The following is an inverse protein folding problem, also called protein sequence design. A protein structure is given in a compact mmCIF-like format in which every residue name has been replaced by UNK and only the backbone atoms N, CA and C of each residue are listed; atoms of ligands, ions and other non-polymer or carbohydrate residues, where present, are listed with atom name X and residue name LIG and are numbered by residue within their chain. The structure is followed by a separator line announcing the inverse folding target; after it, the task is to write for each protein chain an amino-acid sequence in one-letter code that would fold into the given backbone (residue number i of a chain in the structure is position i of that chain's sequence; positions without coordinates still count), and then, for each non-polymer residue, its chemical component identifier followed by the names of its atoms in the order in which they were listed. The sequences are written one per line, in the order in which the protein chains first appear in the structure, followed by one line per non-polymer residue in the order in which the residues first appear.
data_IF_984441135485
#
_entry.id   IF_984441135485
#
_cell.length_a   1.000
_cell.length_b   1.000
_cell.length_c   1.000
_cell.angle_alpha   90.00
_cell.angle_beta   90.00
_cell.angle_gamma   90.00
#
_symmetry.space_group_name_H-M   'P 1'
#
loop_
_entity.id
_entity.type
_entity.pdbx_description
1 polymer ?
#
# COMPACT_ATOMS: atom_id res chain seq x y z
N UNK A 1 -0.98 18.08 1.15
CA UNK A 1 -1.90 18.00 0.04
C UNK A 1 -1.44 16.68 -0.55
N UNK A 2 -1.33 15.88 -0.30
CA UNK A 2 -1.07 14.30 -1.24
C UNK A 2 -1.34 14.89 -2.87
N UNK A 3 -0.91 14.62 -3.83
CA UNK A 3 -0.71 15.33 -5.26
C UNK A 3 -1.54 13.62 -5.68
N UNK A 4 -2.21 14.18 -7.01
CA UNK A 4 -2.81 13.12 -7.76
C UNK A 4 -2.08 12.08 -8.43
N UNK A 5 -0.53 12.18 -8.71
CA UNK A 5 0.58 11.57 -8.65
C UNK A 5 0.46 10.58 -7.55
N UNK A 6 0.86 11.12 -6.51
CA UNK A 6 0.89 10.20 -5.36
C UNK A 6 0.18 9.73 -4.87
N UNK A 7 -0.93 9.66 -4.81
CA UNK A 7 -2.04 8.48 -4.79
C UNK A 7 -2.27 7.42 -5.76
N UNK A 8 -1.88 8.03 -7.07
CA UNK A 8 -1.41 6.36 -8.06
C UNK A 8 -0.61 5.58 -7.52
N UNK A 9 0.34 6.53 -7.40
CA UNK A 9 1.76 5.42 -6.70
C UNK A 9 1.54 4.84 -5.87
N UNK A 10 0.55 4.95 -4.31
CA UNK A 10 0.20 4.32 -4.15
C UNK A 10 -1.02 3.17 -3.71
N UNK A 11 -1.43 3.03 -5.26
CA UNK A 11 -2.48 2.57 -5.46
C UNK A 11 -1.71 1.04 -6.16
N UNK A 12 -0.66 2.02 -6.94
CA UNK A 12 0.17 0.85 -7.83
C UNK A 12 1.09 -0.29 -7.16
N UNK A 13 1.42 0.16 -6.16
CA UNK A 13 2.19 -0.40 -5.13
C UNK A 13 1.47 -0.93 -4.46
N UNK A 14 0.49 -0.56 -3.55
CA UNK A 14 -0.60 -1.58 -2.91
C UNK A 14 -1.41 -2.80 -3.57
N UNK A 15 -2.04 -2.31 -4.56
CA UNK A 15 -2.35 -3.37 -5.74
C UNK A 15 -1.54 -4.81 -5.94
N UNK A 16 0.11 -4.05 -6.38
CA UNK A 16 1.12 -5.06 -6.52
C UNK A 16 1.41 -5.75 -5.14
N UNK A 17 1.60 -5.36 -4.10
CA UNK A 17 2.24 -6.16 -2.96
C UNK A 17 0.68 -7.33 -2.97
N UNK A 18 -0.69 -6.95 -2.62
CA UNK A 18 -2.01 -7.24 -2.35
C UNK A 18 -1.79 -8.77 -3.23
N UNK A 19 -2.04 -8.56 -4.52
CA UNK A 19 -1.71 -9.57 -5.92
C UNK A 19 0.14 -10.32 -5.67
N UNK A 20 0.78 -10.26 -4.85
CA UNK A 20 1.98 -11.07 -4.86
C UNK A 20 1.50 -11.86 -3.38
N UNK A 21 1.27 -10.82 -2.72
CA UNK A 21 0.40 -11.92 -1.40
C UNK A 21 -0.61 -12.62 -1.38
N UNK A 22 -1.04 -12.62 -2.64
CA UNK A 22 -2.27 -13.89 -2.84
C UNK A 22 -1.98 -14.82 -4.03
N UNK A 23 -0.29 -15.10 -4.59
CA UNK A 23 -0.10 -15.35 -5.41
C UNK A 23 -0.62 -15.10 -7.02
N UNK A 24 -1.35 -14.43 -6.88
CA UNK A 24 -2.00 -13.85 -8.46
C UNK A 24 -0.92 -13.65 -9.28
N UNK A 25 -1.22 -14.14 -10.48
CA UNK A 25 -0.59 -13.56 -11.66
C UNK A 25 -1.51 -12.54 -12.07
N UNK A 26 -0.77 -11.35 -13.00
CA UNK A 26 -1.31 -10.32 -13.39
C UNK A 26 -3.12 -10.54 -14.38
N UNK A 27 -2.40 -11.50 -14.96
CA UNK A 27 -4.14 -12.47 -15.92
C UNK A 27 -4.90 -12.74 -15.47
N UNK A 28 -4.25 -13.34 -13.81
CA UNK A 28 -5.88 -14.01 -12.85
C UNK A 28 -6.52 -12.24 -12.11
N UNK A 29 -5.48 -11.43 -11.62
CA UNK A 29 -6.07 -10.05 -11.37
C UNK A 29 -7.06 -9.50 -12.08
N UNK A 30 -7.00 -9.46 -13.49
CA UNK A 30 -7.31 -8.61 -14.98
C UNK A 30 -8.31 -9.24 -15.11
N UNK A 31 -8.61 -11.37 -15.07
CA UNK A 31 -10.29 -11.74 -15.28
C UNK A 31 -10.78 -11.68 -13.94
N UNK A 32 -10.24 -11.62 -12.79
CA UNK A 32 -11.38 -10.88 -11.47
C UNK A 32 -11.59 -9.62 -11.41
N UNK A 33 -10.86 -8.54 -11.83
CA UNK A 33 -11.64 -7.35 -12.27
C UNK A 33 -12.20 -6.46 -12.88
N UNK A 34 -12.37 -7.57 -14.13
CA UNK A 34 -12.91 -6.90 -15.40
C UNK A 34 -11.73 -6.30 -16.08
N UNK A 35 -10.27 -6.09 -15.74
CA UNK A 35 -9.21 -5.54 -16.59
C UNK A 35 -8.98 -6.46 -18.23
N UNK A 36 -7.92 -5.71 -18.85
CA UNK A 36 -7.13 -6.35 -19.35
C UNK A 36 -5.71 -6.39 -18.41
N UNK A 37 -5.08 -7.34 -19.20
CA UNK A 37 -3.77 -7.49 -18.21
C UNK A 37 -2.93 -6.82 -18.68
N UNK A 38 -2.57 -5.99 -19.68
CA UNK A 38 -2.15 -4.74 -19.82
C UNK A 38 -2.88 -3.15 -19.18
N UNK A 39 -4.48 -3.18 -18.78
CA UNK A 39 -4.38 -2.45 -18.20
C UNK A 39 -4.11 -2.69 -16.37
N UNK A 40 -3.65 -3.87 -15.64
CA UNK A 40 -3.24 -4.18 -14.68
C UNK A 40 -2.11 -3.72 -14.53
N UNK A 41 -1.53 -4.10 -15.49
CA UNK A 41 0.39 -3.66 -15.75
C UNK A 41 0.54 -2.33 -15.89
N UNK A 42 -0.33 -1.33 -16.61
CA UNK A 42 0.13 -0.01 -16.32
C UNK A 42 -0.54 0.38 -15.02
N UNK A 43 -1.52 -0.12 -14.53
CA UNK A 43 -1.66 0.71 -12.71
C UNK A 43 -0.61 -0.27 -12.39
N UNK A 44 -0.11 -1.25 -11.93
CA UNK A 44 1.09 -1.69 -11.28
C UNK A 44 2.72 -1.07 -11.45
N UNK A 45 2.33 -0.15 -12.44
CA UNK A 45 3.69 0.77 -13.07
C UNK A 45 3.09 2.33 -12.95
N UNK A 46 2.19 2.38 -12.27
CA UNK A 46 1.76 4.20 -11.69
C UNK A 46 1.63 4.35 -13.15
N UNK A 47 1.50 4.04 -14.53
CA UNK A 47 1.30 4.86 -15.93
C UNK A 47 -0.29 5.29 -16.29
N UNK A 48 -0.92 4.63 -15.05
CA UNK A 48 -3.09 4.90 -15.45
C UNK A 48 -2.92 6.20 -14.89
N UNK A 49 -3.47 7.23 -15.55
CA UNK A 49 -3.67 8.68 -15.10
C UNK A 49 -4.87 8.93 -13.60
N UNK A 50 -6.21 8.52 -14.52
CA UNK A 50 -7.21 8.17 -13.37
C UNK A 50 -8.01 6.99 -13.01
N UNK A 51 -7.66 6.47 -12.19
CA UNK A 51 -8.48 4.66 -12.50
C UNK A 51 -10.21 5.65 -11.75
N UNK A 52 -11.43 4.82 -12.66
CA UNK A 52 -12.42 5.26 -12.48
C UNK A 52 -12.70 4.32 -11.06
N UNK A 53 -14.12 4.71 -10.96
CA UNK A 53 -14.75 4.09 -9.63
C UNK A 53 -14.68 2.41 -9.67
N UNK A 54 -15.45 2.10 -11.00
CA UNK A 54 -15.22 0.52 -11.20
C UNK A 54 -14.31 0.11 -11.44
N UNK A 55 -12.92 0.54 -12.13
CA UNK A 55 -11.63 -0.32 -12.11
C UNK A 55 -11.15 -0.53 -10.48
N UNK A 56 -11.76 0.72 -9.80
CA UNK A 56 -11.11 0.92 -8.00
C UNK A 56 -11.93 -0.53 -7.14
N UNK A 57 -13.09 -0.57 -7.77
CA UNK A 57 -14.05 -1.75 -6.93
C UNK A 57 -13.60 -3.10 -7.75
N UNK A 58 -13.57 -3.11 -9.05
CA UNK A 58 -12.93 -4.53 -9.81
C UNK A 58 -11.36 -5.25 -9.32
N UNK A 59 -10.75 -3.99 -9.01
CA UNK A 59 -9.42 -4.60 -7.98
C UNK A 59 -9.64 -4.81 -6.95
N UNK A 60 -10.53 -4.12 -6.23
CA UNK A 60 -11.09 -4.34 -4.69
C UNK A 60 -11.32 -5.81 -4.19
N UNK A 61 -12.15 -6.12 -5.56
CA UNK A 61 -12.76 -7.41 -5.35
C UNK A 61 -11.84 -8.51 -5.89
N UNK A 62 -10.80 -8.12 -6.76
CA UNK A 62 -10.10 -9.10 -7.12
C UNK A 62 -8.92 -9.47 -6.46
N UNK A 63 -8.34 -8.60 -4.67
CA UNK A 63 -7.78 -8.63 -4.10
C UNK A 63 -7.93 -8.77 -3.09
N UNK A 64 -9.52 -8.57 -2.68
CA UNK A 64 -10.11 -8.97 -1.60
C UNK A 64 -10.04 -7.95 -0.48
N UNK A 65 -9.64 -6.50 -1.31
CA UNK A 65 -8.60 -5.65 -0.08
C UNK A 65 -9.45 -4.67 -0.49
N UNK A 66 -10.28 -3.68 0.78
CA UNK A 66 -10.94 -2.48 0.72
C UNK A 66 -10.72 -1.82 -0.12
N UNK A 67 -11.33 -0.74 -0.77
CA UNK A 67 -10.38 0.47 -1.80
C UNK A 67 -9.74 1.45 -1.33
N UNK A 68 -10.10 2.32 0.37
CA UNK A 68 -9.60 2.94 0.93
C UNK A 68 -8.47 2.36 1.48
N UNK A 69 -7.72 1.47 1.64
CA UNK A 69 -6.76 0.33 1.86
C UNK A 69 -5.84 0.72 -0.17
N UNK A 70 -6.67 0.18 -1.22
CA UNK A 70 -6.41 0.42 -2.18
C UNK A 70 -5.18 2.01 -2.20
N UNK A 71 -6.11 2.76 -1.89
CA UNK A 71 -5.45 4.26 -2.61
C UNK A 71 -4.73 4.97 -0.74
N UNK A 72 -4.61 3.98 -0.19
CA UNK A 72 -3.78 4.76 1.19
C UNK A 72 -4.74 5.73 2.20
N UNK A 73 -6.12 5.54 1.30
CA UNK A 73 -6.90 6.43 2.59
C UNK A 73 -7.35 5.13 3.88
N UNK A 74 -7.62 5.50 4.82
CA UNK A 74 -7.38 4.73 6.62
C UNK A 74 -6.35 4.24 7.33
N UNK A 75 -5.09 4.96 7.18
CA UNK A 75 -4.34 4.62 8.02
C UNK A 75 -4.36 5.24 9.07
N UNK A 76 -5.03 4.61 10.26
CA UNK A 76 -5.22 6.05 11.16
C UNK A 76 -3.94 6.69 12.12
N UNK A 77 -4.53 7.82 12.57
CA UNK A 77 -3.05 9.04 12.99
C UNK A 77 -2.54 7.62 14.08
N UNK A 78 -1.51 7.49 14.08
CA UNK A 78 -0.96 6.54 14.92
C UNK A 78 -0.66 4.73 15.11
N UNK A 79 -1.14 4.79 13.77
CA UNK A 79 -1.34 3.36 13.57
C UNK A 79 -0.37 2.63 12.45
N UNK A 80 0.62 1.70 12.95
CA UNK A 80 1.51 0.67 12.03
C UNK A 80 1.14 1.33 10.66
N UNK A 81 0.43 1.09 9.83
CA UNK A 81 0.24 1.21 8.35
C UNK A 81 0.76 2.51 8.03
N UNK A 82 0.35 3.73 8.95
CA UNK A 82 0.43 5.14 8.78
C UNK A 82 1.79 5.17 8.88
N UNK A 83 2.73 4.29 9.87
CA UNK A 83 4.33 4.61 10.38
C UNK A 83 4.64 3.59 9.61
N UNK A 84 4.67 2.76 9.00
CA UNK A 84 5.25 2.56 7.94
C UNK A 84 5.43 3.06 6.28
N UNK A 85 4.33 3.52 6.05
CA UNK A 85 4.40 4.37 5.01
C UNK A 85 5.70 5.61 5.06
N UNK A 86 5.74 6.45 6.57
CA UNK A 86 6.81 6.88 6.69
C UNK A 86 8.06 6.71 7.13
N UNK A 87 8.28 5.53 7.35
CA UNK A 87 9.16 4.82 7.23
C UNK A 87 10.34 4.93 6.39
N UNK A 88 9.47 4.13 5.16
CA UNK A 88 9.65 3.71 4.02
C UNK A 88 10.67 4.15 3.33
N UNK A 89 10.74 6.30 3.39
CA UNK A 89 11.47 7.34 2.73
C UNK A 89 12.54 7.59 3.83
N UNK A 90 13.23 6.94 4.38
CA UNK A 90 14.10 6.57 5.69
C UNK A 90 15.10 6.17 4.59
N UNK A 91 16.65 6.78 5.24
CA UNK A 91 17.69 6.30 4.76
C UNK A 91 18.63 5.46 5.94
N UNK A 92 19.52 4.93 5.45
CA UNK A 92 20.19 4.39 6.56
C UNK A 92 20.78 4.39 8.02
N UNK A 93 20.79 5.95 7.70
CA UNK A 93 21.45 6.32 9.14
C UNK A 93 20.30 7.10 10.16
N UNK A 94 18.77 7.13 9.58
CA UNK A 94 17.42 7.08 10.23
C UNK A 94 17.11 5.72 10.65
N UNK A 95 17.08 4.49 10.26
CA UNK A 95 16.82 3.16 10.35
C UNK A 95 17.98 3.03 12.36
N UNK A 96 19.29 3.61 12.47
CA UNK A 96 19.59 2.89 13.61
C UNK A 96 19.06 3.99 14.42
N UNK A 97 18.74 5.25 14.16
CA UNK A 97 17.68 6.07 15.28
C UNK A 97 16.74 5.70 15.63
N UNK A 98 15.49 4.64 14.60
CA UNK A 98 14.78 4.14 14.88
C UNK A 98 14.84 2.67 15.77
N UNK A 99 15.53 1.99 15.13
CA UNK A 99 16.25 1.16 16.25
C UNK A 99 15.87 1.23 17.97
N UNK A 100 17.17 2.79 18.05
CA UNK A 100 17.28 2.97 19.17
C UNK A 100 16.31 3.46 20.07
N UNK A 101 15.15 3.89 19.30
CA UNK A 101 13.43 4.59 19.56
C UNK A 101 12.69 3.17 19.78
N UNK A 102 12.42 2.54 19.14
CA UNK A 102 11.95 1.29 19.56
C UNK A 102 12.60 0.04 20.60
N UNK A 103 13.87 -0.03 20.54
CA UNK A 103 14.26 -0.55 21.86
C UNK A 103 13.87 -0.09 23.33
N UNK A 104 14.24 1.69 22.94
CA UNK A 104 14.08 2.16 24.57
C UNK A 104 11.67 2.18 24.77
N UNK A 105 11.31 2.06 23.60
CA UNK A 105 9.95 1.67 23.79
C UNK A 105 9.00 0.63 24.22
N UNK A 106 9.95 -0.47 24.31
CA UNK A 106 10.48 -1.73 24.44
C UNK A 106 10.50 -1.76 25.67
N UNK A 107 11.87 -1.08 26.37
CA UNK A 107 12.03 -1.16 27.60
C UNK A 107 10.90 -0.20 28.88
N UNK A 108 10.74 0.55 28.12
CA UNK A 108 9.20 1.37 28.94
C UNK A 108 8.21 0.87 28.96
N UNK A 109 7.67 0.03 27.76
CA UNK A 109 6.63 -0.98 27.78
C UNK A 109 6.84 -2.55 29.09
N UNK A 110 7.85 -2.74 29.02
CA UNK A 110 8.17 -3.86 29.93
C UNK A 110 7.99 -3.20 31.59
N UNK A 111 8.42 -2.18 31.84
CA UNK A 111 8.55 -1.43 32.97
C UNK A 111 7.25 -1.34 33.52
N UNK A 112 5.85 -1.10 32.92
CA UNK A 112 4.75 -0.87 33.15
C UNK A 112 3.59 -1.88 33.60
N UNK A 113 4.30 -3.42 33.41
CA UNK A 113 3.32 -4.48 33.70
C UNK A 113 4.44 -4.85 35.16
#
# INVERSE_FOLDING_TARGET
MVTHAERIGILARNLRLRREALGLSLSQVARLSGLSKAQVWDLEKARAKNPTLETLRGLSVATDTPIHILIGEGGEEGSLDGLFRKIRDLDVHDLALLKAMVSTIRLRSVARN
#
